data_IF_144605836903
#
_entry.id   IF_144605836903
#
_cell.length_a   1.000
_cell.length_b   1.000
_cell.length_c   1.000
_cell.angle_alpha   90.00
_cell.angle_beta   90.00
_cell.angle_gamma   90.00
#
_symmetry.space_group_name_H-M   'P 1'
#
loop_
_entity.id
_entity.type
_entity.pdbx_description
1 polymer ?
#
# COMPACT_ATOMS: atom_id res chain seq x y z
N UNK A 1 0.64 0.09 9.43
CA UNK A 1 1.15 0.70 7.85
C UNK A 1 -0.60 0.63 7.54
N UNK A 2 -0.31 1.03 6.17
CA UNK A 2 -1.13 1.65 5.09
C UNK A 2 -1.65 0.08 4.27
N UNK A 3 -2.45 -0.39 4.57
CA UNK A 3 -2.69 -1.53 3.75
C UNK A 3 -2.99 -1.39 2.31
N UNK A 4 -3.26 -0.18 1.56
CA UNK A 4 -2.69 0.20 0.73
C UNK A 4 -1.15 -0.37 0.02
N UNK A 5 -0.39 -0.01 0.93
CA UNK A 5 1.14 0.08 0.35
C UNK A 5 1.62 -1.79 0.53
N UNK A 6 0.62 -2.23 1.48
CA UNK A 6 0.90 -3.83 1.39
C UNK A 6 0.33 -4.66 0.17
N UNK A 7 -0.99 -3.99 -0.47
CA UNK A 7 -1.09 -4.51 -1.63
C UNK A 7 -0.15 -4.19 -2.99
N UNK A 8 0.49 -3.07 -2.64
CA UNK A 8 1.52 -2.56 -3.49
C UNK A 8 2.55 -3.45 -3.70
N UNK A 9 3.03 -3.82 -2.37
CA UNK A 9 4.06 -4.51 -2.29
C UNK A 9 3.71 -5.88 -3.00
N UNK A 10 2.43 -6.40 -3.07
CA UNK A 10 2.33 -8.05 -3.38
C UNK A 10 2.15 -7.89 -4.74
N UNK A 11 1.56 -6.76 -5.27
CA UNK A 11 1.38 -6.33 -6.80
C UNK A 11 3.09 -6.48 -7.52
N UNK A 12 3.75 -6.23 -6.86
CA UNK A 12 5.51 -5.58 -6.79
C UNK A 12 6.33 -7.01 -7.09
N UNK A 13 6.16 -7.64 -5.72
CA UNK A 13 6.55 -9.26 -6.04
C UNK A 13 5.76 -10.63 -6.85
N UNK A 14 4.67 -10.19 -7.28
CA UNK A 14 3.78 -11.28 -8.11
C UNK A 14 3.29 -10.71 -8.96
N UNK A 15 3.75 -9.74 -9.81
CA UNK A 15 3.03 -9.11 -11.02
C UNK A 15 2.13 -9.89 -12.03
N UNK A 16 3.05 -10.77 -12.27
CA UNK A 16 2.39 -12.23 -13.17
C UNK A 16 0.93 -12.64 -13.04
N UNK A 17 1.03 -12.72 -11.34
CA UNK A 17 -0.64 -13.14 -11.18
C UNK A 17 -1.53 -11.93 -11.25
N UNK A 18 -1.11 -11.27 -11.07
CA UNK A 18 -1.83 -9.37 -11.30
C UNK A 18 -2.16 -9.49 -12.32
N UNK A 19 -1.32 -9.58 -13.38
CA UNK A 19 -2.03 -9.04 -14.72
C UNK A 19 -2.55 -10.30 -15.28
N UNK A 20 -2.42 -11.47 -15.11
CA UNK A 20 -3.27 -12.63 -15.68
C UNK A 20 -4.92 -12.56 -14.84
N UNK A 21 -4.74 -12.14 -13.82
CA UNK A 21 -5.98 -12.04 -12.98
C UNK A 21 -6.63 -10.67 -13.48
N UNK A 22 -6.11 -9.77 -13.82
CA UNK A 22 -6.99 -8.20 -14.13
C UNK A 22 -7.09 -8.24 -15.59
N UNK A 23 -6.31 -8.95 -16.56
CA UNK A 23 -5.68 -8.70 -17.76
C UNK A 23 -6.37 -9.79 -18.65
N UNK A 24 -7.02 -9.89 -19.64
CA UNK A 24 -7.54 -11.08 -20.52
C UNK A 24 -5.74 -12.07 -21.09
N UNK A 25 -4.77 -11.59 -20.33
CA UNK A 25 -3.70 -11.55 -21.72
C UNK A 25 -2.30 -12.32 -20.86
N UNK A 26 -2.00 -13.35 -21.41
CA UNK A 26 -0.97 -14.15 -21.45
C UNK A 26 0.19 -13.55 -21.87
N UNK A 27 1.01 -13.14 -20.48
CA UNK A 27 2.49 -12.67 -20.99
C UNK A 27 3.16 -12.55 -19.87
N UNK A 28 4.76 -13.12 -20.28
CA UNK A 28 6.25 -13.59 -19.28
C UNK A 28 6.85 -12.55 -19.26
N UNK A 29 6.28 -11.18 -20.24
CA UNK A 29 7.99 -10.01 -20.11
C UNK A 29 6.99 -9.07 -19.13
N UNK A 30 6.80 -9.02 -17.92
CA UNK A 30 6.25 -8.03 -17.36
C UNK A 30 7.23 -7.41 -16.09
N UNK A 31 7.52 -5.98 -16.79
CA UNK A 31 8.39 -5.20 -15.81
C UNK A 31 7.39 -4.06 -14.79
N UNK A 32 7.96 -4.23 -13.19
CA UNK A 32 7.06 -3.38 -12.34
C UNK A 32 8.14 -2.26 -12.83
N UNK A 33 7.47 -0.87 -12.89
CA UNK A 33 7.99 0.45 -13.51
C UNK A 33 7.92 1.60 -11.85
N UNK A 34 9.07 1.60 -12.05
CA UNK A 34 8.90 3.06 -10.36
C UNK A 34 8.48 3.96 -10.85
N UNK A 35 7.74 4.52 -9.71
CA UNK A 35 6.59 5.72 -9.44
C UNK A 35 7.25 7.10 -9.32
N UNK A 36 8.18 7.32 -9.55
CA UNK A 36 8.76 8.25 -9.80
C UNK A 36 7.93 9.23 -10.85
N UNK A 37 6.56 9.78 -11.01
CA UNK A 37 5.90 11.02 -11.42
C UNK A 37 6.55 11.94 -10.97
N UNK A 38 7.46 12.49 -11.87
CA UNK A 38 7.98 14.13 -11.05
C UNK A 38 7.21 15.35 -11.92
N UNK A 39 7.01 15.63 -10.94
CA UNK A 39 6.29 17.28 -11.02
C UNK A 39 4.90 16.88 -9.82
N UNK A 40 5.52 17.78 -8.71
CA UNK A 40 4.57 17.40 -7.41
C UNK A 40 4.62 16.44 -6.41
N UNK A 41 4.61 16.91 -5.30
CA UNK A 41 4.73 15.26 -4.26
C UNK A 41 3.31 14.59 -4.19
N UNK A 42 3.02 14.10 -5.34
CA UNK A 42 1.99 13.09 -5.27
C UNK A 42 2.34 11.74 -3.88
N UNK A 43 1.52 11.72 -3.13
CA UNK A 43 1.29 10.54 -2.56
C UNK A 43 1.09 9.25 -2.87
N UNK A 44 2.51 8.82 -3.61
CA UNK A 44 2.16 7.42 -4.67
C UNK A 44 2.39 6.25 -3.47
N UNK A 45 1.77 6.54 -2.77
CA UNK A 45 2.06 5.53 -1.81
C UNK A 45 1.45 4.09 -1.83
N UNK A 46 0.13 4.06 -2.97
CA UNK A 46 -0.80 2.93 -3.18
C UNK A 46 -1.07 2.70 -4.87
N UNK A 47 0.24 3.45 -5.41
CA UNK A 47 0.47 3.26 -6.82
C UNK A 47 1.21 1.93 -7.31
N UNK A 48 0.71 1.18 -8.39
CA UNK A 48 1.49 0.46 -8.69
C UNK A 48 1.53 0.17 -10.50
N UNK A 49 2.57 0.10 -10.76
CA UNK A 49 2.73 -0.05 -12.02
C UNK A 49 3.26 -0.87 -12.79
N UNK A 50 2.42 -2.13 -13.69
CA UNK A 50 3.08 -3.27 -14.03
C UNK A 50 3.25 -2.84 -16.14
N UNK A 51 4.15 -2.98 -16.21
CA UNK A 51 4.43 -2.82 -17.64
C UNK A 51 4.32 -3.76 -18.49
N UNK A 52 3.89 -4.15 -19.63
CA UNK A 52 3.79 -5.34 -20.66
C UNK A 52 4.35 -4.58 -21.69
N UNK A 53 4.87 -5.59 -22.80
CA UNK A 53 5.43 -4.45 -24.23
C UNK A 53 4.78 -3.43 -24.89
N UNK A 54 3.17 -3.41 -24.68
CA UNK A 54 2.38 -2.27 -25.12
C UNK A 54 1.28 -1.54 -24.47
N UNK A 55 1.31 -1.94 -23.08
CA UNK A 55 0.48 -1.43 -22.08
C UNK A 55 1.10 -1.63 -20.52
N UNK A 56 0.65 -1.04 -20.27
CA UNK A 56 0.36 -0.46 -18.97
C UNK A 56 -0.46 -0.54 -17.91
N UNK A 57 -0.42 -1.62 -16.88
CA UNK A 57 -1.20 -1.90 -16.14
C UNK A 57 -1.38 -0.86 -14.59
N UNK A 58 -2.04 0.11 -14.50
CA UNK A 58 -1.76 1.00 -13.29
C UNK A 58 -2.94 0.53 -12.63
N UNK A 59 -2.51 -0.16 -11.38
CA UNK A 59 -3.09 -0.24 -9.63
C UNK A 59 -3.22 1.05 -8.81
N UNK A 60 -4.32 1.06 -8.55
CA UNK A 60 -5.13 1.60 -7.42
C UNK A 60 -5.31 1.07 -6.10
N UNK A 61 -4.95 0.90 -5.08
CA UNK A 61 -5.48 -0.09 -3.82
C UNK A 61 -6.08 1.48 -3.04
N UNK A 62 -7.59 1.05 -2.72
CA UNK A 62 -8.27 1.96 -1.50
C UNK A 62 -8.98 1.00 -0.19
N UNK A 63 -8.24 1.36 0.73
CA UNK A 63 -8.84 1.38 1.93
C UNK A 63 -10.33 1.81 2.05
N UNK A 64 -9.76 3.40 2.53
CA UNK A 64 -11.14 4.43 2.65
C UNK A 64 -11.67 4.85 1.43
N UNK A 65 -13.34 5.04 0.94
CA UNK A 65 -13.58 5.72 0.39
C UNK A 65 -13.30 7.01 0.00
N UNK A 66 -12.65 7.99 0.95
CA UNK A 66 -12.62 9.51 1.13
C UNK A 66 -11.04 9.37 0.55
N UNK A 67 -10.60 10.52 -0.42
CA UNK A 67 -9.50 10.87 -1.04
C UNK A 67 -9.51 12.52 -1.88
N UNK A 68 -7.97 13.27 -1.15
CA UNK A 68 -8.12 14.60 -1.91
C UNK A 68 -6.61 14.52 -2.77
N UNK A 69 -6.80 14.53 -4.58
CA UNK A 69 -7.87 15.26 -4.74
C UNK A 69 -8.56 14.03 -4.66
N UNK A 70 -10.63 13.78 -5.24
CA UNK A 70 -11.25 13.26 -5.22
C UNK A 70 -10.67 12.16 -6.73
N UNK A 71 -10.99 10.95 -6.27
CA UNK A 71 -10.60 9.54 -6.88
C UNK A 71 -10.43 9.51 -8.23
N UNK A 72 -11.67 10.22 -8.59
CA UNK A 72 -11.94 9.98 -10.51
C UNK A 72 -10.91 11.16 -10.93
N UNK A 73 -10.81 12.52 -10.50
CA UNK A 73 -9.75 13.23 -10.84
C UNK A 73 -8.06 12.58 -10.94
N UNK A 74 -8.26 12.45 -10.00
CA UNK A 74 -6.81 11.15 -9.53
C UNK A 74 -6.41 10.34 -10.54
N UNK A 75 -7.34 9.64 -11.01
CA UNK A 75 -7.07 8.66 -11.86
C UNK A 75 -6.93 9.08 -13.41
N UNK A 76 -7.87 10.49 -13.94
CA UNK A 76 -7.51 11.20 -15.06
C UNK A 76 -5.97 11.94 -14.54
N UNK A 77 -5.45 12.37 -14.03
CA UNK A 77 -4.35 13.12 -13.93
C UNK A 77 -3.02 11.96 -14.37
N UNK A 78 -2.73 10.92 -13.51
CA UNK A 78 -2.32 9.83 -13.84
C UNK A 78 -1.93 9.65 -14.90
N UNK A 79 -3.65 8.86 -15.71
CA UNK A 79 -3.58 8.26 -16.93
C UNK A 79 -2.64 9.40 -18.21
N UNK A 80 -3.06 10.77 -17.87
CA UNK A 80 -2.67 11.74 -18.77
C UNK A 80 -1.11 11.78 -18.74
N UNK A 81 -0.62 11.76 -16.96
CA UNK A 81 0.74 11.33 -17.04
C UNK A 81 1.95 10.75 -17.22
N UNK A 82 1.19 9.15 -17.33
CA UNK A 82 1.29 8.04 -17.75
C UNK A 82 1.33 7.75 -19.07
N UNK A 83 0.45 8.19 -19.43
CA UNK A 83 0.33 7.92 -21.12
C UNK A 83 0.98 9.40 -22.00
N UNK A 84 1.36 10.53 -21.48
CA UNK A 84 2.41 11.58 -21.97
C UNK A 84 3.95 10.51 -22.09
N UNK A 85 4.33 10.03 -20.95
CA UNK A 85 5.79 9.89 -20.20
C UNK A 85 5.98 8.33 -21.29
N UNK A 86 5.04 7.40 -21.32
CA UNK A 86 5.38 5.89 -21.91
C UNK A 86 4.81 5.87 -23.43
N UNK A 87 3.81 6.82 -24.02
CA UNK A 87 3.10 6.91 -25.21
C UNK A 87 2.87 5.35 -25.17
N UNK A 88 2.02 4.69 -24.41
CA UNK A 88 1.41 3.19 -24.92
C UNK A 88 0.29 3.26 -24.10
N UNK A 89 -0.26 2.28 -24.43
CA UNK A 89 -1.82 1.84 -23.87
C UNK A 89 -1.71 2.12 -22.52
N UNK A 90 -2.98 2.74 -21.14
CA UNK A 90 -3.20 2.44 -19.91
C UNK A 90 -3.81 1.81 -19.60
N UNK A 91 -4.54 0.71 -18.99
CA UNK A 91 -5.13 0.67 -18.05
C UNK A 91 -5.32 0.94 -16.52
N UNK A 92 -6.37 1.12 -16.13
CA UNK A 92 -6.56 1.65 -14.38
C UNK A 92 -7.73 0.61 -14.28
N UNK A 93 -7.01 0.01 -13.20
CA UNK A 93 -7.86 -0.45 -12.12
C UNK A 93 -7.93 0.30 -10.90
N UNK A 94 -8.81 0.39 -10.28
CA UNK A 94 -9.28 1.11 -8.71
C UNK A 94 -9.44 -0.59 -7.55
N UNK A 95 -9.09 -0.77 -6.62
CA UNK A 95 -9.34 -2.27 -6.13
C UNK A 95 -10.06 -1.60 -4.62
N UNK A 96 -10.95 -1.27 -4.46
CA UNK A 96 -11.79 -1.88 -3.30
C UNK A 96 -11.20 -2.77 -1.98
N UNK A 97 -10.50 -2.65 -0.92
CA UNK A 97 -10.19 -3.32 -0.13
C UNK A 97 -11.16 -3.89 1.18
N UNK A 98 -12.12 -2.76 1.43
CA UNK A 98 -12.68 -2.94 2.48
C UNK A 98 -14.28 -2.66 1.98
N UNK A 99 -15.44 -2.85 2.69
CA UNK A 99 -16.46 -3.08 1.94
C UNK A 99 -17.31 -1.58 2.76
N UNK A 100 -17.90 -1.37 1.60
CA UNK A 100 -18.35 0.48 1.74
C UNK A 100 -19.59 0.35 1.36
N UNK A 101 -20.56 1.75 1.52
CA UNK A 101 -21.80 2.00 0.69
C UNK A 101 -21.40 3.31 0.25
N UNK A 102 -20.14 4.05 -0.04
CA UNK A 102 -19.97 5.28 -0.25
C UNK A 102 -19.88 4.89 -2.20
N UNK A 103 -20.59 5.88 -2.66
CA UNK A 103 -20.70 5.76 -4.17
C UNK A 103 -19.23 6.21 -5.19
N UNK A 104 -18.44 6.45 -3.81
CA UNK A 104 -16.64 6.60 -4.79
C UNK A 104 -16.35 4.96 -5.53
N UNK A 105 -16.56 3.66 -4.10
CA UNK A 105 -16.43 2.95 -4.74
C UNK A 105 -17.49 2.21 -5.78
N UNK A 106 -18.28 3.08 -6.34
CA UNK A 106 -19.35 2.24 -7.65
C UNK A 106 -18.84 3.65 -8.46
N UNK A 107 -18.35 4.41 -8.96
CA UNK A 107 -17.89 5.36 -9.94
C UNK A 107 -16.63 4.50 -9.98
N UNK A 108 -16.66 4.65 -11.36
CA UNK A 108 -15.76 3.92 -12.62
C UNK A 108 -15.56 5.01 -13.56
N UNK A 109 -15.78 6.46 -13.89
CA UNK A 109 -15.86 7.94 -14.40
C UNK A 109 -15.29 8.93 -13.97
N UNK A 110 -14.93 9.74 -14.25
CA UNK A 110 -14.52 11.30 -14.44
C UNK A 110 -15.21 12.21 -15.72
N UNK A 111 -15.97 12.79 -15.30
CA UNK A 111 -16.77 13.85 -15.98
C UNK A 111 -16.82 15.35 -15.81
N UNK A 112 -16.54 15.94 -17.08
CA UNK A 112 -16.52 17.40 -17.00
C UNK A 112 -16.99 17.62 -18.54
N UNK A 113 -17.26 19.06 -18.30
CA UNK A 113 -17.83 19.56 -19.60
C UNK A 113 -17.67 18.62 -20.97
N UNK A 114 -16.18 18.60 -21.17
CA UNK A 114 -15.51 18.38 -22.33
C UNK A 114 -14.57 17.12 -22.03
N UNK A 115 -14.51 16.37 -20.94
CA UNK A 115 -13.50 15.51 -20.55
C UNK A 115 -14.25 14.32 -19.84
N UNK A 116 -14.07 12.73 -20.15
CA UNK A 116 -14.44 11.92 -19.82
C UNK A 116 -13.28 10.69 -19.60
N UNK A 117 -13.23 10.20 -18.72
CA UNK A 117 -12.03 9.18 -18.46
C UNK A 117 -13.13 7.97 -17.77
N UNK A 118 -12.67 6.72 -18.11
CA UNK A 118 -12.84 5.60 -17.71
C UNK A 118 -12.01 4.92 -16.94
N UNK A 119 -12.14 4.07 -15.99
CA UNK A 119 -10.91 2.93 -14.98
C UNK A 119 -12.04 2.00 -14.99
N UNK A 120 -11.74 0.75 -14.43
CA UNK A 120 -12.48 -0.31 -13.71
C UNK A 120 -11.91 0.17 -12.26
N UNK A 121 -13.39 -1.02 -11.97
CA UNK A 121 -13.34 -0.63 -10.06
C UNK A 121 -13.53 -2.13 -9.77
N UNK A 122 -12.49 -2.53 -9.06
CA UNK A 122 -13.01 -4.04 -8.29
C UNK A 122 -13.04 -3.79 -6.88
N UNK A 123 -13.81 -4.45 -6.77
CA UNK A 123 -14.53 -4.08 -4.98
C UNK A 123 -14.45 -5.75 -4.78
N UNK A 124 -13.63 -6.21 -3.67
CA UNK A 124 -12.91 -6.94 -3.08
C UNK A 124 -14.39 -8.03 -2.82
N UNK A 125 -14.85 -7.37 -2.49
CA UNK A 125 -16.36 -8.04 -1.53
C UNK A 125 -17.41 -8.64 -2.41
N UNK A 126 -17.06 -8.47 -3.44
CA UNK A 126 -18.14 -8.98 -4.53
C UNK A 126 -17.37 -10.10 -5.82
N UNK A 127 -15.73 -10.11 -5.46
CA UNK A 127 -14.96 -10.79 -6.32
C UNK A 127 -15.12 -12.58 -5.91
N UNK A 128 -15.21 -13.24 -7.32
CA UNK A 128 -15.19 -14.77 -6.20
C UNK A 128 -13.35 -14.98 -6.04
N UNK A 129 -13.67 -15.75 -4.73
CA UNK A 129 -12.33 -16.06 -3.94
C UNK A 129 -11.90 -17.17 -5.21
N UNK A 130 -12.09 -17.76 -5.77
CA UNK A 130 -11.50 -18.84 -7.06
C UNK A 130 -9.95 -18.89 -7.63
N UNK A 131 -9.94 -17.71 -8.38
CA UNK A 131 -9.08 -17.41 -9.14
C UNK A 131 -8.14 -16.82 -8.06
N UNK A 132 -8.48 -16.39 -6.70
CA UNK A 132 -8.03 -15.82 -5.84
C UNK A 132 -7.26 -16.93 -5.06
N UNK A 133 -7.62 -17.39 -4.69
CA UNK A 133 -7.26 -18.78 -3.64
C UNK A 133 -6.12 -19.78 -4.80
N UNK A 134 -6.17 -19.82 -6.70
CA UNK A 134 -5.23 -20.39 -7.28
C UNK A 134 -4.03 -20.04 -6.94
N UNK A 135 -3.56 -18.78 -6.88
CA UNK A 135 -2.58 -18.33 -6.81
C UNK A 135 -1.79 -17.72 -5.66
N UNK A 136 -0.46 -18.37 -5.11
CA UNK A 136 -0.23 -18.14 -3.99
C UNK A 136 -0.03 -16.14 -3.42
N UNK A 137 0.23 -15.50 -4.40
CA UNK A 137 0.42 -13.84 -4.25
C UNK A 137 -0.62 -13.39 -4.42
N UNK A 138 -1.87 -13.66 -4.71
CA UNK A 138 -3.36 -13.16 -4.91
C UNK A 138 -3.99 -14.04 -3.12
N UNK A 139 -3.54 -15.07 -2.40
CA UNK A 139 -3.90 -16.11 -1.47
C UNK A 139 -4.23 -14.62 -0.32
N UNK A 140 -3.71 -13.09 -0.02
CA UNK A 140 -3.97 -12.56 0.67
C UNK A 140 -5.06 -11.48 0.34
N UNK A 141 -5.45 -11.47 -0.86
CA UNK A 141 -6.24 -10.32 -1.56
C UNK A 141 -7.97 -11.43 -1.32
N UNK A 142 -7.70 -12.80 -1.45
CA UNK A 142 -8.57 -13.78 -1.25
C UNK A 142 -9.55 -13.76 0.00
N UNK A 143 -8.80 -13.42 1.12
CA UNK A 143 -9.50 -13.20 2.55
C UNK A 143 -10.78 -11.91 2.96
N UNK A 144 -10.55 -11.27 1.60
CA UNK A 144 -11.70 -10.27 1.27
C UNK A 144 -12.49 -10.36 0.57
N UNK A 145 -12.48 -11.52 -0.81
CA UNK A 145 -13.32 -11.23 -1.52
C UNK A 145 -14.88 -12.14 -0.88
N UNK A 146 -15.73 -11.99 -2.52
CA UNK A 146 -16.69 -12.17 -1.62
C UNK A 146 -17.40 -14.02 -0.84
N UNK A 147 -17.74 -14.18 0.11
CA UNK A 147 -18.32 -15.45 1.04
C UNK A 147 -19.67 -15.18 1.61
N UNK A 148 -20.30 -16.39 1.46
CA UNK A 148 -21.22 -16.43 2.77
C UNK A 148 -21.22 -17.12 3.73
N UNK A 149 -19.40 -17.47 4.00
CA UNK A 149 -19.08 -17.96 5.27
C UNK A 149 -17.66 -17.79 5.27
N UNK A 150 -17.52 -16.52 5.75
CA UNK A 150 -15.97 -15.73 5.27
C UNK A 150 -15.16 -16.48 6.62
N UNK A 151 -15.68 -16.99 8.03
CA UNK A 151 -14.42 -18.24 8.62
C UNK A 151 -14.25 -19.18 7.84
N UNK A 152 -14.70 -19.75 6.93
CA UNK A 152 -14.88 -20.92 6.06
C UNK A 152 -14.22 -20.41 5.10
N UNK A 153 -14.02 -19.54 4.27
CA UNK A 153 -12.79 -18.68 3.10
C UNK A 153 -11.48 -18.58 3.89
N UNK A 154 -11.57 -18.01 5.10
CA UNK A 154 -10.24 -17.65 5.83
C UNK A 154 -9.45 -19.22 5.69
N UNK A 155 -10.50 -20.39 6.54
CA UNK A 155 -9.55 -21.21 7.17
C UNK A 155 -9.27 -22.55 5.32
N UNK A 156 -10.12 -21.94 4.09
CA UNK A 156 -9.15 -22.36 2.44
C UNK A 156 -7.94 -21.79 2.38
N UNK A 157 -7.97 -20.17 3.03
CA UNK A 157 -6.81 -19.73 2.65
C UNK A 157 -5.84 -20.30 3.47
N UNK A 158 -5.72 -20.60 4.49
CA UNK A 158 -4.72 -20.90 5.92
C UNK A 158 -3.92 -22.49 5.13
N UNK A 159 -4.98 -23.14 4.55
CA UNK A 159 -4.66 -24.35 3.91
C UNK A 159 -4.19 -24.23 2.61
N UNK A 160 -4.33 -23.19 1.45
CA UNK A 160 -3.31 -23.07 0.92
C UNK A 160 -2.48 -22.25 0.85
N UNK A 161 -1.73 -21.68 1.87
CA UNK A 161 -0.91 -20.98 2.56
C UNK A 161 0.42 -22.25 3.04
N UNK A 162 -0.49 -23.51 3.76
CA UNK A 162 0.72 -24.36 4.25
C UNK A 162 0.94 -25.88 3.36
N UNK A 163 0.29 -25.03 1.97
CA UNK A 163 0.68 -26.00 0.57
C UNK A 163 2.00 -25.10 0.13
N UNK A 164 2.04 -24.12 0.66
CA UNK A 164 3.43 -23.20 -0.48
C UNK A 164 4.69 -24.18 0.31
N UNK A 165 5.64 -24.63 -0.55
CA UNK A 165 6.87 -25.28 -0.28
C UNK A 165 7.96 -24.04 0.19
N UNK A 166 7.58 -23.43 -0.79
CA UNK A 166 8.67 -22.57 -0.62
C UNK A 166 8.73 -21.38 0.75
N UNK A 167 9.72 -21.82 2.25
CA UNK A 167 9.67 -21.26 3.14
C UNK A 167 9.50 -20.15 3.52
N UNK A 168 10.14 -19.03 2.48
CA UNK A 168 9.67 -17.74 2.81
C UNK A 168 9.02 -16.99 2.08
N UNK A 169 8.60 -17.17 1.14
CA UNK A 169 6.98 -17.42 0.41
C UNK A 169 6.49 -17.17 1.24
N UNK A 170 6.25 -18.65 2.25
CA UNK A 170 5.10 -18.93 3.03
C UNK A 170 4.73 -18.57 4.05
N UNK A 171 6.11 -18.00 4.58
CA UNK A 171 5.98 -16.91 5.50
C UNK A 171 5.72 -15.60 5.26
N UNK A 172 6.10 -14.56 4.03
CA UNK A 172 5.95 -13.52 3.42
C UNK A 172 4.34 -13.38 2.89
N UNK A 173 3.65 -14.41 2.42
CA UNK A 173 2.39 -14.72 2.17
C UNK A 173 1.56 -14.49 3.24
N UNK A 174 2.02 -15.16 4.24
CA UNK A 174 1.13 -15.10 5.74
C UNK A 174 0.96 -13.90 6.35
N UNK A 175 2.17 -12.75 6.52
CA UNK A 175 2.19 -12.04 7.12
C UNK A 175 1.68 -10.98 5.93
N UNK A 176 1.28 -10.98 5.12
CA UNK A 176 0.34 -10.19 3.90
C UNK A 176 -0.83 -10.93 4.54
N UNK A 177 -1.42 -11.83 4.92
CA UNK A 177 -2.61 -12.28 5.28
C UNK A 177 -3.12 -12.01 6.19
N UNK A 178 -2.07 -11.91 7.59
CA UNK A 178 -2.77 -11.02 8.76
C UNK A 178 -3.05 -9.57 8.58
N UNK A 179 -2.44 -9.02 7.83
CA UNK A 179 -2.49 -7.31 7.70
C UNK A 179 -3.98 -7.10 7.33
N UNK A 180 -3.90 -7.93 5.72
CA UNK A 180 -5.41 -7.83 5.02
C UNK A 180 -6.39 -8.50 5.74
N UNK A 181 -6.29 -9.76 6.24
CA UNK A 181 -7.62 -10.30 6.88
C UNK A 181 -8.18 -9.44 7.86
N UNK A 182 -6.55 -8.47 8.70
CA UNK A 182 -7.08 -7.47 9.94
C UNK A 182 -8.29 -6.51 9.37
N UNK A 183 -8.58 -6.51 8.04
CA UNK A 183 -9.79 -5.51 7.70
C UNK A 183 -11.55 -5.93 7.92
N UNK A 184 -11.34 -7.56 7.78
CA UNK A 184 -12.54 -8.69 8.17
C UNK A 184 -12.85 -9.33 9.01
N UNK A 185 -11.66 -9.74 9.84
CA UNK A 185 -11.65 -10.78 11.02
C UNK A 185 -11.04 -10.11 11.98
N UNK A 186 -11.41 -10.76 13.21
CA UNK A 186 -10.95 -10.28 14.20
C UNK A 186 -9.27 -11.17 14.36
N UNK A 187 -8.21 -10.27 15.40
CA UNK A 187 -7.09 -10.89 15.62
C UNK A 187 -7.19 -12.49 16.38
N UNK A 188 -8.01 -13.02 17.18
CA UNK A 188 -7.62 -13.90 17.59
C UNK A 188 -8.34 -15.37 16.75
N UNK A 189 -8.60 -14.73 15.55
CA UNK A 189 -9.22 -16.01 14.71
C UNK A 189 -8.50 -15.89 13.92
N UNK A 190 -7.39 -14.82 13.12
CA UNK A 190 -6.85 -14.90 12.30
C UNK A 190 -5.02 -15.47 12.92
N UNK A 191 -5.09 -15.45 14.32
CA UNK A 191 -3.73 -16.19 15.47
C UNK A 191 -4.06 -17.39 15.40
N UNK A 192 -5.33 -17.93 15.49
CA UNK A 192 -6.00 -19.29 15.89
C UNK A 192 -5.37 -20.19 14.09
N UNK A 193 -5.45 -19.53 13.01
CA UNK A 193 -5.50 -20.00 11.88
C UNK A 193 -4.14 -19.81 11.50
N UNK A 194 -3.44 -18.97 11.70
CA UNK A 194 -2.01 -19.18 11.10
C UNK A 194 -1.37 -18.76 12.66
N UNK A 195 -0.13 -19.96 12.35
CA UNK A 195 0.92 -20.26 13.84
C UNK A 195 2.29 -18.29 13.32
N UNK A 196 1.80 -17.99 14.46
CA UNK A 196 2.55 -17.00 15.35
C UNK A 196 4.58 -17.39 14.55
N UNK A 197 4.72 -18.42 14.89
CA UNK A 197 6.18 -18.58 14.75
C UNK A 197 6.62 -18.08 13.06
N UNK A 198 5.64 -18.75 12.31
CA UNK A 198 6.01 -18.59 10.86
C UNK A 198 5.87 -16.98 10.46
N UNK A 199 4.63 -16.23 11.14
CA UNK A 199 4.77 -14.32 10.95
C UNK A 199 6.16 -13.71 11.85
N UNK A 200 6.68 -13.92 12.78
CA UNK A 200 7.78 -13.43 13.11
C UNK A 200 8.99 -13.85 12.42
N UNK A 201 9.31 -14.62 11.50
CA UNK A 201 10.63 -14.52 10.33
C UNK A 201 10.46 -13.80 9.12
N UNK A 202 9.05 -13.19 9.30
CA UNK A 202 8.76 -12.85 7.68
C UNK A 202 9.40 -11.34 7.79
N UNK A 203 10.53 -11.00 6.48
CA UNK A 203 11.22 -10.21 6.32
C UNK A 203 9.84 -9.15 5.90
N UNK A 204 8.58 -9.53 5.58
CA UNK A 204 7.80 -8.10 5.12
C UNK A 204 6.92 -7.65 6.56
N UNK A 205 6.79 -8.64 7.42
CA UNK A 205 6.34 -8.81 9.06
C UNK A 205 7.43 -7.63 9.36
N UNK A 206 9.07 -7.55 9.59
CA UNK A 206 10.02 -6.87 10.39
C UNK A 206 9.80 -5.91 9.43
N UNK A 207 9.75 -5.43 8.34
CA UNK A 207 9.59 -3.85 7.36
C UNK A 207 8.36 -3.41 7.73
N UNK A 208 7.42 -4.03 8.51
CA UNK A 208 5.90 -3.28 8.82
C UNK A 208 5.74 -2.57 10.16
N UNK A 209 6.62 -3.70 10.78
CA UNK A 209 7.50 -3.12 12.14
C UNK A 209 7.84 -1.77 12.62
N UNK A 210 8.73 -2.36 11.91
CA UNK A 210 10.05 -0.76 11.60
C UNK A 210 8.90 0.36 10.49
N UNK A 211 8.87 0.13 9.80
CA UNK A 211 8.06 1.13 9.12
C UNK A 211 6.47 1.79 10.57
N UNK A 212 6.39 1.12 11.48
CA UNK A 212 5.21 1.51 12.18
C UNK A 212 5.78 2.10 13.31
N UNK A 213 6.96 1.35 14.15
CA UNK A 213 7.75 2.13 15.11
C UNK A 213 8.31 3.40 14.90
N UNK A 214 8.63 3.65 13.57
CA UNK A 214 9.14 5.02 12.63
C UNK A 214 8.02 5.94 12.25
N UNK A 215 7.04 5.65 12.13
CA UNK A 215 5.86 6.45 12.51
C UNK A 215 5.55 6.67 13.23
N UNK A 216 5.78 6.15 14.25
CA UNK A 216 5.26 6.65 15.35
C UNK A 216 6.04 7.59 16.82
N UNK A 217 7.21 7.06 16.08
CA UNK A 217 8.09 8.42 16.56
C UNK A 217 8.40 9.53 16.30
N UNK A 218 8.77 9.54 14.63
CA UNK A 218 8.18 10.51 13.84
C UNK A 218 6.72 11.66 14.72
N UNK A 219 5.79 11.05 14.70
CA UNK A 219 4.76 11.75 15.05
C UNK A 219 4.58 12.31 16.66
N UNK A 220 5.30 11.32 17.53
CA UNK A 220 5.90 11.48 18.59
C UNK A 220 7.13 13.43 19.26
N UNK A 221 8.02 13.12 17.98
CA UNK A 221 8.83 13.84 17.71
C UNK A 221 7.73 14.94 17.60
N UNK A 222 7.62 15.18 16.86
CA UNK A 222 6.63 16.69 15.59
C UNK A 222 5.97 17.51 16.92
N UNK A 223 5.21 16.14 17.91
CA UNK A 223 4.44 17.02 18.48
C UNK A 223 4.84 17.58 19.33
N UNK A 224 6.01 16.95 20.47
CA UNK A 224 7.31 17.55 21.35
C UNK A 224 8.17 18.70 20.85
N UNK A 225 8.14 18.36 19.59
CA UNK A 225 8.55 19.72 19.08
C UNK A 225 8.37 20.88 18.77
N UNK A 226 7.53 20.69 18.42
CA UNK A 226 6.18 21.25 18.06
C UNK A 226 5.33 22.23 19.48
N UNK A 227 5.90 21.22 20.75
CA UNK A 227 5.43 22.67 22.18
C UNK A 227 6.68 23.06 22.50
N UNK A 228 7.66 22.83 22.47
CA UNK A 228 8.71 23.39 22.71
C UNK A 228 9.10 24.49 22.09
N UNK A 229 9.64 23.96 21.27
CA UNK A 229 9.92 25.24 19.92
C UNK A 229 9.24 25.89 19.05
N UNK A 230 7.73 25.67 19.08
CA UNK A 230 7.04 25.91 18.04
C UNK A 230 6.37 25.44 16.81
N UNK A 231 5.63 25.82 16.12
CA UNK A 231 5.15 25.28 15.09
C UNK A 231 6.48 25.35 13.96
N UNK A 232 6.99 23.94 13.47
CA UNK A 232 7.54 23.66 12.48
C UNK A 232 6.94 23.92 11.17
N UNK A 233 8.08 24.14 10.25
CA UNK A 233 7.60 24.55 8.73
C UNK A 233 7.24 23.18 7.97
N UNK A 234 6.42 23.11 6.72
CA UNK A 234 6.66 22.06 6.08
C UNK A 234 7.87 21.16 6.06
N UNK A 235 9.37 22.07 5.26
CA UNK A 235 10.12 21.51 4.64
C UNK A 235 11.05 21.13 6.18
N UNK A 236 10.84 21.33 7.26
CA UNK A 236 11.72 20.91 8.71
C UNK A 236 10.94 19.56 8.42
N UNK A 237 9.69 19.56 8.69
CA UNK A 237 9.14 18.67 8.79
C UNK A 237 9.21 16.87 8.13
N UNK A 238 9.44 17.82 6.71
CA UNK A 238 9.64 16.54 5.46
C UNK A 238 10.74 16.36 5.66
N UNK A 239 11.97 17.20 6.27
CA UNK A 239 13.28 16.55 6.92
C UNK A 239 13.33 15.78 7.52
N UNK A 240 12.36 16.18 8.94
CA UNK A 240 12.59 14.45 9.66
C UNK A 240 11.93 13.19 9.29
N UNK A 241 10.78 13.77 8.51
CA UNK A 241 10.65 11.83 7.73
C UNK A 241 11.40 11.28 7.10
N UNK A 242 12.70 12.12 6.65
CA UNK A 242 13.48 10.96 5.91
C UNK A 242 14.33 10.34 6.77
N UNK A 243 14.66 11.13 8.21
CA UNK A 243 15.45 10.26 9.13
C UNK A 243 15.38 8.82 9.59
N UNK A 244 16.36 7.75 9.06
CA UNK A 244 16.42 6.50 10.08
C UNK A 244 15.67 6.44 11.70
N UNK A 245 15.37 5.61 12.12
CA UNK A 245 15.00 5.39 13.20
C UNK A 245 16.14 5.54 14.66
N UNK A 246 17.69 4.82 14.45
CA UNK A 246 18.24 5.67 14.80
C UNK A 246 18.77 7.75 15.12
N UNK A 247 18.34 7.98 14.18
CA UNK A 247 18.76 9.45 13.83
C UNK A 247 17.34 10.08 14.66
N UNK A 248 16.19 9.59 14.47
CA UNK A 248 14.86 9.49 15.43
C UNK A 248 15.33 9.51 17.10
N UNK A 249 15.70 8.20 17.53
CA UNK A 249 15.95 8.43 18.46
C UNK A 249 17.21 9.65 19.14
N UNK A 250 18.03 9.53 18.41
CA UNK A 250 19.27 10.47 18.61
C UNK A 250 18.63 11.88 18.54
N UNK A 251 17.67 12.63 18.02
CA UNK A 251 16.77 13.34 17.78
C UNK A 251 16.41 13.85 18.83
N UNK A 252 15.31 12.71 19.64
CA UNK A 252 14.24 12.57 20.54
C UNK A 252 15.10 13.11 21.97
N UNK A 253 16.64 12.31 22.24
CA UNK A 253 17.60 12.92 23.26
C UNK A 253 18.03 14.27 22.76
N UNK A 254 18.57 14.83 21.86
CA UNK A 254 19.12 16.22 21.48
C UNK A 254 17.62 17.11 21.92
N UNK A 255 16.55 16.56 21.54
CA UNK A 255 15.59 17.62 21.78
C UNK A 255 15.10 18.23 22.79
N UNK A 256 15.78 17.60 24.05
CA UNK A 256 15.50 17.43 25.45
C UNK A 256 16.36 18.99 25.80
N UNK A 257 17.27 19.25 25.10
CA UNK A 257 18.58 20.28 25.13
C UNK A 257 17.79 21.54 24.33
N UNK A 258 17.32 21.20 23.35
CA UNK A 258 16.30 22.82 22.79
C UNK A 258 15.74 23.58 23.07
N UNK A 259 16.18 24.88 23.05
CA UNK A 259 15.37 25.91 23.49
C UNK A 259 14.61 26.62 22.31
N UNK A 260 15.25 27.14 21.40
CA UNK A 260 14.36 27.80 20.40
C UNK A 260 14.48 26.79 18.61
N UNK A 261 14.22 27.35 17.49
CA UNK A 261 13.74 26.89 16.48
C UNK A 261 15.24 26.43 15.62
N UNK A 262 16.13 26.96 15.96
CA UNK A 262 17.57 27.17 15.34
C UNK A 262 18.03 26.16 15.49
N UNK A 263 18.18 25.67 17.18
CA UNK A 263 18.44 24.05 17.29
C UNK A 263 18.69 23.46 16.65
N UNK A 264 17.24 23.37 15.98
CA UNK A 264 16.50 21.76 15.28
C UNK A 264 17.55 21.93 14.26
N UNK A 265 17.40 23.49 13.68
CA UNK A 265 17.86 23.49 12.02
C UNK A 265 19.57 23.06 12.25
N UNK A 266 20.26 23.55 12.92
CA UNK A 266 21.73 23.23 13.77
C UNK A 266 21.84 21.71 13.63
N UNK A 267 21.00 21.19 14.14
CA UNK A 267 21.01 19.55 14.59
C UNK A 267 21.09 18.73 13.15
N UNK A 268 19.57 19.22 12.38
CA UNK A 268 18.88 18.40 11.10
C UNK A 268 20.52 18.77 10.51
N UNK A 269 21.36 19.82 10.20
CA UNK A 269 22.36 20.02 9.47
C UNK A 269 23.60 19.12 9.48
N UNK A 270 23.56 18.70 10.82
CA UNK A 270 25.14 18.23 11.22
C UNK A 270 24.89 16.50 11.14
N UNK A 271 23.65 16.14 10.83
CA UNK A 271 23.33 14.39 11.17
C UNK A 271 22.55 14.17 9.54
N UNK A 272 22.65 15.05 8.33
CA UNK A 272 22.78 14.94 7.12
C UNK A 272 23.79 14.19 6.42
N UNK A 273 23.92 13.01 6.49
CA UNK A 273 24.65 12.69 5.83
C UNK A 273 24.50 10.71 5.29
#
# INVERSE_FOLDING_TARGET
MNTDNLCKYLAEQYPAEFVRWLLPLETSNIQVLKTELSLEPIRADSITLLQTPNLILHLEFQTLPASDPPLPLRMLDYWLRLHRKYRCNVEQVVIFLKSTTSEIAYTNEYTAPNTRHRYRVIRMWEQDPAPLLANSGLLPLATLARSDSPQALLAQVAQQVANIEETPQRQNVSACIEILAGLRFDKNLITQLFREEIMRESVIYQDILEQGTRRGEIAMLLRILTRRIGSLTPEIQAEIQTLSIAQLEDLGEALLDFSQPTDLTIWLQNHQS
#
